data_IF_264748354149
#
_entry.id   IF_264748354149
#
_cell.length_a   1.000
_cell.length_b   1.000
_cell.length_c   1.000
_cell.angle_alpha   90.00
_cell.angle_beta   90.00
_cell.angle_gamma   90.00
#
_symmetry.space_group_name_H-M   'P 1'
#
loop_
_entity.id
_entity.type
_entity.pdbx_description
1 polymer ?
#
# COMPACT_ATOMS: atom_id res chain seq x y z
N UNK A 1 0.23 41.99 35.10
CA UNK A 1 0.13 41.29 35.97
C UNK A 1 -0.87 40.07 35.55
N UNK A 2 -0.60 38.73 35.63
CA UNK A 2 0.76 37.70 36.29
C UNK A 2 1.39 37.22 35.01
N UNK A 3 2.21 36.89 34.19
CA UNK A 3 3.44 35.76 34.46
C UNK A 3 2.96 34.32 34.21
N UNK A 4 3.63 33.87 33.44
CA UNK A 4 4.71 32.44 33.22
C UNK A 4 5.38 32.37 34.37
N UNK A 5 5.06 31.00 34.73
CA UNK A 5 6.17 29.99 35.14
C UNK A 5 6.64 28.67 34.50
N UNK A 6 7.82 29.14 33.67
CA UNK A 6 8.63 27.64 33.25
C UNK A 6 9.19 27.21 35.10
N UNK A 7 9.31 25.56 35.12
CA UNK A 7 10.26 25.42 35.83
C UNK A 7 10.70 23.57 34.94
N UNK A 8 12.20 23.94 34.43
CA UNK A 8 12.98 22.99 34.61
C UNK A 8 13.89 22.04 35.54
N UNK A 9 13.49 20.69 34.97
CA UNK A 9 14.23 20.02 36.41
C UNK A 9 15.30 18.99 35.82
N UNK A 10 16.62 19.59 35.98
CA UNK A 10 17.84 18.63 35.54
C UNK A 10 18.18 17.98 36.44
N UNK A 11 18.76 16.64 35.70
CA UNK A 11 19.93 15.30 36.52
C UNK A 11 20.08 15.60 37.74
N UNK A 12 19.92 14.57 38.39
CA UNK A 12 21.36 13.41 39.20
C UNK A 12 21.27 12.65 38.78
N UNK A 13 22.45 12.09 38.23
CA UNK A 13 22.86 10.73 38.42
C UNK A 13 23.62 9.72 39.39
N UNK A 14 23.05 8.76 39.60
CA UNK A 14 23.82 7.80 40.63
C UNK A 14 23.44 6.52 39.80
N UNK A 15 25.50 5.99 40.09
CA UNK A 15 25.70 4.54 39.26
C UNK A 15 26.06 3.74 40.62
N UNK A 16 25.65 2.12 40.02
CA UNK A 16 26.16 0.98 40.39
C UNK A 16 26.10 0.52 41.79
N UNK A 17 26.02 -0.78 41.69
CA UNK A 17 26.08 -1.57 42.39
C UNK A 17 25.87 -3.25 41.92
N UNK A 18 26.96 -3.83 41.51
CA UNK A 18 26.77 -5.10 41.42
C UNK A 18 26.82 -6.43 42.55
N UNK A 19 26.11 -7.12 42.86
CA UNK A 19 26.09 -7.89 43.36
C UNK A 19 26.18 -9.69 43.14
N UNK A 20 26.97 -10.46 42.84
CA UNK A 20 27.01 -11.72 43.04
C UNK A 20 26.89 -12.27 44.49
N UNK A 21 25.73 -13.41 44.00
CA UNK A 21 25.97 -14.50 45.14
C UNK A 21 26.00 -15.84 44.49
N UNK A 22 26.93 -16.73 45.41
CA UNK A 22 27.52 -18.18 44.95
C UNK A 22 26.64 -18.71 46.21
N UNK A 23 26.07 -19.72 45.70
CA UNK A 23 25.77 -21.22 46.38
C UNK A 23 25.22 -21.22 47.82
N UNK A 24 24.98 -22.30 48.36
CA UNK A 24 25.43 -23.44 47.52
C UNK A 24 24.32 -24.85 47.36
N UNK A 25 24.26 -25.43 46.68
CA UNK A 25 24.27 -27.25 46.52
C UNK A 25 23.39 -27.81 47.35
N UNK A 26 22.34 -28.33 46.92
CA UNK A 26 21.45 -29.70 47.71
C UNK A 26 21.09 -30.76 46.44
N UNK A 27 21.93 -31.85 46.70
CA UNK A 27 21.53 -32.91 45.71
C UNK A 27 20.08 -33.88 46.10
N UNK A 28 19.37 -33.86 45.13
CA UNK A 28 18.89 -35.06 44.95
C UNK A 28 18.61 -35.65 43.87
N UNK A 29 19.40 -36.96 43.81
CA UNK A 29 19.45 -38.12 42.93
C UNK A 29 17.70 -39.02 42.69
N UNK A 30 16.81 -38.67 41.33
CA UNK A 30 16.13 -39.53 41.78
C UNK A 30 16.37 -40.13 39.97
N UNK A 31 16.30 -41.97 39.75
CA UNK A 31 17.00 -42.39 38.62
C UNK A 31 15.73 -42.40 37.51
N UNK A 32 15.96 -42.23 36.09
CA UNK A 32 15.52 -42.63 35.15
C UNK A 32 15.33 -44.14 35.12
N UNK A 33 14.06 -44.27 34.87
CA UNK A 33 13.57 -46.16 34.93
C UNK A 33 12.91 -45.97 32.98
N UNK A 34 13.43 -46.35 32.09
CA UNK A 34 12.84 -46.55 30.88
C UNK A 34 11.99 -47.65 30.81
N UNK A 35 10.60 -47.44 30.65
CA UNK A 35 9.83 -48.67 30.53
C UNK A 35 9.36 -49.12 29.03
N UNK A 36 10.15 -49.93 28.58
CA UNK A 36 9.40 -50.02 26.61
C UNK A 36 8.72 -51.03 26.31
N UNK A 37 7.40 -50.48 25.97
CA UNK A 37 6.34 -51.38 25.64
C UNK A 37 6.63 -52.89 24.30
N UNK A 38 5.73 -53.78 24.82
CA UNK A 38 6.14 -54.92 23.69
C UNK A 38 5.44 -54.83 22.18
N UNK A 39 6.12 -55.10 21.30
CA UNK A 39 5.37 -55.06 20.30
C UNK A 39 4.20 -56.25 20.15
N UNK A 40 3.37 -56.06 18.91
CA UNK A 40 1.90 -56.84 19.03
C UNK A 40 2.39 -58.15 18.39
N UNK A 41 2.20 -59.27 18.73
CA UNK A 41 2.26 -60.74 18.29
C UNK A 41 1.62 -61.04 17.08
N UNK A 42 2.28 -61.02 15.57
CA UNK A 42 1.89 -61.59 14.62
C UNK A 42 1.15 -63.13 14.68
N UNK A 43 -0.07 -63.40 14.47
CA UNK A 43 -0.38 -64.78 14.66
C UNK A 43 -0.79 -64.66 13.10
N UNK A 44 -0.64 -66.13 12.78
CA UNK A 44 -0.52 -66.18 11.26
C UNK A 44 -1.68 -67.46 11.74
N UNK A 45 -2.60 -67.00 11.17
CA UNK A 45 -4.17 -68.44 11.50
C UNK A 45 -4.18 -68.72 9.71
N UNK A 46 -4.26 -70.38 9.73
CA UNK A 46 -3.75 -71.06 8.50
C UNK A 46 -5.89 -71.31 7.59
N UNK A 47 -4.84 -71.14 6.26
CA UNK A 47 -6.16 -71.16 5.91
C UNK A 47 -6.89 -72.77 6.25
N UNK A 48 -8.35 -72.28 6.52
CA UNK A 48 -9.16 -73.52 6.01
C UNK A 48 -10.05 -73.38 5.04
N UNK A 49 -10.04 -74.23 3.53
CA UNK A 49 -11.35 -74.03 2.99
C UNK A 49 -12.82 -75.07 3.53
N UNK A 50 -13.50 -74.67 4.07
CA UNK A 50 -14.93 -74.99 3.94
C UNK A 50 -16.22 -73.58 3.86
N UNK A 51 -17.08 -74.09 3.09
CA UNK A 51 -18.47 -73.70 2.99
C UNK A 51 -19.07 -74.01 3.99
N UNK A 52 -20.02 -73.04 4.63
CA UNK A 52 -21.44 -73.84 5.16
C UNK A 52 -22.32 -72.72 4.66
N UNK A 53 -23.20 -72.68 3.51
CA UNK A 53 -24.89 -72.37 3.58
C UNK A 53 -25.07 -70.86 4.44
N UNK A 54 -25.44 -70.28 3.92
CA UNK A 54 -26.64 -69.08 4.07
C UNK A 54 -27.61 -69.54 5.11
N UNK A 55 -27.46 -69.41 5.95
CA UNK A 55 -28.99 -69.30 6.74
C UNK A 55 -29.22 -67.16 6.91
N UNK A 56 -30.73 -67.44 6.48
CA UNK A 56 -31.61 -66.07 6.42
C UNK A 56 -31.88 -66.11 8.30
N UNK A 57 -31.84 -64.68 8.37
CA UNK A 57 -32.19 -64.56 9.86
C UNK A 57 -34.07 -65.00 10.59
N UNK A 58 -34.44 -66.03 10.81
CA UNK A 58 -35.95 -65.99 11.05
C UNK A 58 -35.88 -64.61 11.83
N UNK A 59 -37.85 -64.29 11.34
CA UNK A 59 -38.28 -63.85 12.81
C UNK A 59 -38.56 -64.04 13.62
N UNK A 60 -38.35 -63.57 14.64
CA UNK A 60 -38.68 -63.87 16.22
C UNK A 60 -40.14 -63.74 16.38
N UNK A 61 -41.25 -64.85 15.93
CA UNK A 61 -42.74 -64.30 16.26
C UNK A 61 -43.01 -63.68 17.63
N UNK A 62 -42.38 -62.27 18.49
CA UNK A 62 -42.55 -62.11 19.52
C UNK A 62 -43.27 -60.56 19.31
N UNK A 63 -44.65 -60.31 19.35
CA UNK A 63 -45.27 -59.58 18.99
C UNK A 63 -44.96 -58.31 19.64
N UNK A 64 -44.28 -58.01 21.39
CA UNK A 64 -43.49 -57.71 21.97
C UNK A 64 -42.49 -56.40 21.59
N UNK A 65 -41.89 -57.23 20.62
CA UNK A 65 -40.18 -56.94 20.36
C UNK A 65 -40.81 -55.51 18.90
N UNK A 66 -41.47 -56.33 18.51
CA UNK A 66 -41.94 -55.49 16.85
C UNK A 66 -42.39 -54.07 17.59
N UNK A 67 -43.13 -53.88 18.56
CA UNK A 67 -43.80 -52.65 19.06
C UNK A 67 -42.98 -51.55 19.83
N UNK A 68 -41.86 -52.13 20.37
CA UNK A 68 -40.81 -51.42 21.35
C UNK A 68 -40.05 -50.62 20.28
N UNK A 69 -39.55 -51.25 19.18
CA UNK A 69 -38.72 -50.80 17.81
C UNK A 69 -39.55 -50.08 16.71
N UNK A 70 -40.47 -50.16 16.21
CA UNK A 70 -41.67 -49.57 15.34
C UNK A 70 -42.30 -48.28 15.83
N UNK A 71 -42.58 -48.47 16.75
CA UNK A 71 -43.19 -46.89 17.67
C UNK A 71 -42.01 -45.88 17.85
N UNK A 72 -41.21 -46.10 17.88
CA UNK A 72 -39.90 -44.96 18.24
C UNK A 72 -39.76 -44.74 16.32
N UNK A 73 -39.82 -45.97 15.52
CA UNK A 73 -38.81 -45.61 14.27
C UNK A 73 -39.62 -44.65 13.46
N UNK A 74 -41.36 -44.20 13.44
CA UNK A 74 -42.29 -44.10 13.19
C UNK A 74 -42.17 -42.57 12.95
N UNK A 75 -42.42 -41.88 14.24
CA UNK A 75 -42.19 -40.34 14.39
C UNK A 75 -40.96 -39.77 14.53
N UNK A 76 -39.62 -40.45 13.71
CA UNK A 76 -38.51 -39.76 13.66
C UNK A 76 -38.41 -39.39 12.15
N UNK A 77 -39.39 -38.39 12.31
CA UNK A 77 -38.83 -37.41 10.96
C UNK A 77 -37.65 -36.41 12.03
N UNK A 78 -35.80 -36.88 12.14
CA UNK A 78 -34.83 -36.32 11.94
C UNK A 78 -35.04 -35.20 11.28
N UNK A 79 -35.75 -33.99 12.17
CA UNK A 79 -35.14 -32.64 11.41
C UNK A 79 -34.02 -32.65 11.69
N UNK A 80 -32.99 -32.93 10.86
CA UNK A 80 -31.82 -32.52 10.36
C UNK A 80 -31.79 -30.76 10.17
N UNK A 81 -31.45 -30.47 10.96
CA UNK A 81 -31.54 -29.20 10.48
C UNK A 81 -29.98 -29.21 9.66
N UNK A 82 -30.15 -28.62 8.67
CA UNK A 82 -29.10 -29.07 7.38
C UNK A 82 -27.57 -27.83 8.57
N UNK A 83 -26.90 -28.45 9.38
CA UNK A 83 -25.78 -27.96 9.75
C UNK A 83 -25.05 -27.24 8.44
N UNK A 84 -24.99 -26.39 8.19
CA UNK A 84 -24.29 -25.77 7.58
C UNK A 84 -23.39 -25.12 8.26
N UNK A 85 -22.07 -25.32 8.05
CA UNK A 85 -20.49 -24.40 9.40
C UNK A 85 -20.54 -23.45 8.29
N UNK A 86 -19.98 -22.12 9.43
CA UNK A 86 -19.67 -21.42 9.11
C UNK A 86 -18.61 -21.62 7.71
N UNK A 87 -19.30 -20.24 6.66
CA UNK A 87 -18.40 -19.90 5.22
C UNK A 87 -18.62 -19.10 4.97
N UNK A 88 -17.51 -18.44 4.38
CA UNK A 88 -17.47 -17.44 3.38
C UNK A 88 -17.72 -17.48 2.21
N UNK A 89 -18.99 -16.57 1.96
CA UNK A 89 -19.52 -16.58 0.60
C UNK A 89 -18.15 -16.65 -0.71
N UNK A 90 -17.31 -16.07 -0.44
CA UNK A 90 -16.24 -16.47 -1.77
C UNK A 90 -15.15 -16.96 -1.15
N UNK A 91 -14.85 -18.28 -2.16
CA UNK A 91 -14.14 -18.76 -2.30
C UNK A 91 -12.81 -18.90 -3.24
N UNK A 92 -12.19 -17.60 -2.98
CA UNK A 92 -10.90 -17.20 -3.47
C UNK A 92 -9.95 -17.63 -2.42
N UNK A 93 -9.18 -18.75 -2.29
CA UNK A 93 -7.98 -19.50 -1.29
C UNK A 93 -6.70 -18.05 -1.54
N UNK A 94 -6.94 -17.19 -2.92
CA UNK A 94 -5.95 -15.84 -2.36
C UNK A 94 -5.98 -14.40 -1.89
N UNK A 95 -5.55 -13.77 -1.43
CA UNK A 95 -5.51 -12.62 -0.36
C UNK A 95 -6.31 -11.79 -1.17
N UNK A 96 -6.87 -10.91 -0.65
CA UNK A 96 -7.73 -9.93 -1.72
C UNK A 96 -7.42 -8.53 -1.47
N UNK A 97 -6.40 -8.21 -2.61
CA UNK A 97 -5.67 -7.23 -2.98
C UNK A 97 -7.01 -5.87 -2.81
N UNK A 98 -6.32 -4.78 -1.86
CA UNK A 98 -6.96 -3.50 -1.80
C UNK A 98 -6.24 -2.36 -2.17
N UNK A 99 -6.39 -1.85 -3.27
CA UNK A 99 -5.20 -0.57 -3.40
C UNK A 99 -6.35 0.72 -3.13
N UNK A 100 -5.67 1.85 -2.08
CA UNK A 100 -6.27 2.83 -1.93
C UNK A 100 -5.20 4.20 -2.19
N UNK A 101 -6.05 5.76 -2.27
CA UNK A 101 -5.63 6.58 -2.36
C UNK A 101 -5.41 7.28 -0.92
N UNK A 102 -4.44 7.76 -0.63
CA UNK A 102 -3.95 8.37 0.89
C UNK A 102 -5.31 9.12 0.70
N UNK A 103 -6.41 9.31 2.54
CA UNK A 103 -7.31 9.92 2.41
C UNK A 103 -8.47 9.75 2.16
N UNK A 104 -8.36 8.53 1.41
CA UNK A 104 -9.64 7.51 1.28
C UNK A 104 -10.27 6.69 2.34
N UNK A 105 -11.60 6.64 2.47
CA UNK A 105 -12.11 5.82 3.37
C UNK A 105 -12.08 4.15 2.47
N UNK A 106 -11.55 3.37 3.30
CA UNK A 106 -11.42 1.94 2.78
C UNK A 106 -12.52 0.92 3.42
N UNK A 107 -13.06 0.01 2.78
CA UNK A 107 -13.99 -0.66 3.30
C UNK A 107 -13.73 -2.30 2.53
N UNK A 108 -13.29 -3.42 4.07
CA UNK A 108 -12.93 -4.60 4.03
C UNK A 108 -14.43 -5.07 4.22
N UNK A 109 -14.92 -6.02 3.02
CA UNK A 109 -16.30 -6.94 3.16
C UNK A 109 -15.93 -8.28 3.50
N UNK A 110 -16.06 -8.88 4.40
CA UNK A 110 -16.24 -9.92 5.29
C UNK A 110 -17.98 -10.55 5.27
N UNK A 111 -18.18 -11.72 4.29
CA UNK A 111 -19.26 -11.88 4.03
C UNK A 111 -19.40 -13.27 4.50
N UNK A 112 -20.04 -13.87 5.69
CA UNK A 112 -20.56 -15.05 6.71
C UNK A 112 -21.39 -15.42 7.02
N UNK A 113 -21.46 -16.68 6.21
CA UNK A 113 -23.09 -17.64 5.96
C UNK A 113 -23.08 -18.26 7.43
N UNK A 114 -23.84 -18.78 7.85
CA UNK A 114 -24.27 -19.64 8.80
C UNK A 114 -23.23 -19.66 10.52
N UNK A 115 -23.23 -18.20 10.72
CA UNK A 115 -22.32 -17.84 11.47
C UNK A 115 -22.98 -18.27 13.30
N UNK A 116 -23.82 -18.18 12.93
CA UNK A 116 -24.86 -18.88 14.68
C UNK A 116 -24.04 -18.12 15.64
N UNK A 117 -23.35 -19.07 16.95
CA UNK A 117 -22.83 -18.73 18.20
C UNK A 117 -21.59 -18.29 18.12
N UNK A 118 -21.03 -18.12 16.91
CA UNK A 118 -19.44 -17.65 16.45
C UNK A 118 -19.38 -15.99 16.37
N UNK A 119 -18.23 -15.87 16.68
CA UNK A 119 -18.53 -14.17 16.65
C UNK A 119 -17.08 -14.18 15.26
N UNK A 120 -17.47 -12.52 15.11
CA UNK A 120 -16.53 -11.87 13.69
C UNK A 120 -15.80 -11.19 14.20
N UNK A 121 -14.30 -11.12 14.43
CA UNK A 121 -13.45 -10.09 14.52
C UNK A 121 -12.60 -9.58 13.49
N UNK A 122 -12.04 -8.18 13.58
CA UNK A 122 -10.77 -7.87 12.65
C UNK A 122 -9.76 -7.60 13.63
N UNK A 123 -8.59 -8.18 12.67
CA UNK A 123 -7.26 -8.42 12.91
C UNK A 123 -6.42 -7.70 12.12
N UNK A 124 -5.11 -6.96 12.64
CA UNK A 124 -4.97 -6.18 11.75
C UNK A 124 -3.04 -6.77 11.94
N UNK A 125 -2.54 -7.30 10.98
CA UNK A 125 -1.04 -8.21 10.88
C UNK A 125 -0.23 -6.64 10.80
N UNK A 126 0.67 -6.33 11.75
CA UNK A 126 1.86 -5.31 11.51
C UNK A 126 2.86 -5.77 10.73
N UNK A 127 3.68 -5.14 10.40
CA UNK A 127 4.94 -5.72 9.25
C UNK A 127 6.36 -6.42 10.33
N UNK A 128 6.33 -6.11 11.30
CA UNK A 128 6.72 -6.89 12.84
C UNK A 128 6.47 -8.35 12.81
N UNK A 129 5.13 -8.67 12.52
CA UNK A 129 3.83 -9.46 13.10
C UNK A 129 3.69 -9.69 13.93
N UNK A 130 3.47 -8.47 14.50
CA UNK A 130 2.45 -8.46 15.74
C UNK A 130 0.89 -8.27 15.30
N UNK A 131 0.45 -8.71 15.95
CA UNK A 131 -1.25 -9.07 15.74
C UNK A 131 -2.11 -7.97 16.80
N UNK A 132 -2.69 -6.85 16.03
CA UNK A 132 -3.34 -6.02 16.71
C UNK A 132 -5.01 -6.04 16.37
N UNK A 133 -5.84 -6.60 17.11
CA UNK A 133 -6.91 -7.13 17.58
C UNK A 133 -7.86 -5.56 17.30
N UNK A 134 -8.41 -5.01 16.20
CA UNK A 134 -8.87 -4.09 15.99
C UNK A 134 -10.67 -3.99 16.31
N UNK A 135 -11.69 -5.08 15.85
CA UNK A 135 -12.96 -5.49 16.91
C UNK A 135 -13.10 -6.60 17.03
N UNK A 136 -13.98 -6.88 17.98
CA UNK A 136 -14.87 -8.08 17.98
C UNK A 136 -16.63 -7.86 17.81
N UNK A 137 -16.68 -8.71 17.18
CA UNK A 137 -18.65 -7.97 16.68
C UNK A 137 -18.72 -6.53 16.46
N UNK A 138 -19.44 -5.96 16.56
CA UNK A 138 -19.70 -4.83 16.44
C UNK A 138 -18.87 -3.80 17.32
N UNK A 139 -17.96 -4.50 18.49
CA UNK A 139 -17.12 -3.34 18.97
C UNK A 139 -15.93 -3.76 18.67
N UNK A 140 -15.43 -2.01 18.92
CA UNK A 140 -14.15 -1.51 18.43
C UNK A 140 -12.86 -1.37 19.82
N UNK A 141 -12.03 -2.50 19.62
CA UNK A 141 -10.93 -2.49 20.45
C UNK A 141 -10.22 -1.42 20.38
N UNK A 142 -9.99 -1.21 19.27
CA UNK A 142 -8.57 -0.31 19.03
C UNK A 142 -8.58 0.92 19.56
N UNK A 143 -7.66 1.70 19.95
CA UNK A 143 -7.87 2.89 20.40
C UNK A 143 -7.77 4.39 19.16
N UNK A 144 -7.51 3.95 17.91
CA UNK A 144 -7.44 4.39 16.65
C UNK A 144 -9.55 4.91 16.43
N UNK A 145 -10.01 5.91 16.33
CA UNK A 145 -11.15 6.01 16.19
C UNK A 145 -11.72 6.14 14.30
N UNK A 146 -10.24 5.89 13.68
CA UNK A 146 -10.97 5.82 12.13
C UNK A 146 -11.43 4.25 11.74
N UNK A 147 -10.81 3.15 12.53
CA UNK A 147 -11.76 1.81 12.55
C UNK A 147 -13.23 1.92 12.98
N UNK A 148 -14.21 1.79 12.49
CA UNK A 148 -15.70 1.54 12.19
C UNK A 148 -15.92 -0.01 11.67
N UNK A 149 -17.24 -0.68 12.23
CA UNK A 149 -17.21 -1.99 11.79
C UNK A 149 -19.11 -1.19 11.83
N UNK A 150 -19.41 -2.01 10.35
CA UNK A 150 -20.86 -1.82 10.35
C UNK A 150 -21.55 -3.77 9.78
N UNK A 151 -22.63 -3.78 10.25
CA UNK A 151 -23.43 -5.21 9.94
C UNK A 151 -24.25 -4.89 8.65
N UNK A 152 -24.15 -5.01 7.57
CA UNK A 152 -25.08 -5.06 6.26
C UNK A 152 -25.54 -6.47 6.11
N UNK A 153 -26.55 -7.28 6.90
CA UNK A 153 -27.02 -8.57 7.26
C UNK A 153 -26.16 -9.48 7.30
N UNK A 154 -25.41 -10.56 7.01
CA UNK A 154 -24.36 -11.40 6.76
C UNK A 154 -22.92 -10.64 6.60
N UNK A 155 -23.06 -9.81 6.02
CA UNK A 155 -21.71 -9.09 6.04
C UNK A 155 -21.08 -8.00 6.57
N UNK A 156 -20.01 -8.36 7.25
CA UNK A 156 -19.28 -7.78 8.41
C UNK A 156 -17.97 -7.29 7.39
N UNK A 157 -18.34 -5.45 8.12
CA UNK A 157 -17.84 -4.61 7.23
C UNK A 157 -16.85 -4.02 7.70
N UNK A 158 -15.51 -3.70 7.85
CA UNK A 158 -14.98 -3.45 8.50
C UNK A 158 -14.47 -1.55 7.46
N UNK A 159 -14.81 -0.89 8.23
CA UNK A 159 -14.29 0.73 7.45
C UNK A 159 -13.36 1.41 7.94
N UNK A 160 -11.91 2.16 7.48
CA UNK A 160 -10.69 2.63 7.78
C UNK A 160 -10.85 3.58 6.82
N UNK A 161 -10.98 5.08 7.69
CA UNK A 161 -11.37 6.20 7.30
C UNK A 161 -10.08 6.90 7.36
N UNK A 162 -9.77 7.89 6.60
CA UNK A 162 -8.89 8.91 6.32
C UNK A 162 -7.26 7.93 6.21
N UNK A 163 -7.48 7.17 5.45
CA UNK A 163 -6.46 6.17 4.87
C UNK A 163 -4.70 6.36 4.90
N UNK A 164 -3.94 5.95 5.81
CA UNK A 164 -2.83 6.79 5.59
C UNK A 164 -1.39 5.69 4.81
N UNK A 165 -0.81 5.88 4.10
CA UNK A 165 0.58 5.01 3.88
C UNK A 165 1.02 4.23 5.03
N UNK A 166 0.99 4.51 6.23
CA UNK A 166 1.16 3.49 7.63
C UNK A 166 0.77 1.91 7.79
N UNK A 167 -1.38 2.56 6.68
CA UNK A 167 -2.27 1.54 6.86
C UNK A 167 -2.19 0.38 6.51
N UNK A 168 -1.43 0.50 5.42
CA UNK A 168 -0.81 -0.77 4.83
C UNK A 168 -0.18 -2.14 5.05
N UNK A 169 -0.56 -2.90 5.01
CA UNK A 169 -0.40 -4.16 5.56
C UNK A 169 -1.79 -4.98 5.61
N UNK A 170 -1.49 -6.69 5.78
CA UNK A 170 -2.59 -7.59 5.66
C UNK A 170 -3.95 -7.01 6.57
N UNK A 171 -5.17 -7.42 6.54
CA UNK A 171 -6.26 -7.44 7.39
C UNK A 171 -6.82 -8.65 7.65
N UNK A 172 -7.11 -9.28 8.80
CA UNK A 172 -7.66 -10.38 8.64
C UNK A 172 -9.63 -10.15 9.48
N UNK A 173 -10.01 -10.80 8.40
CA UNK A 173 -11.54 -10.96 8.73
C UNK A 173 -11.49 -12.53 9.62
N UNK A 174 -11.64 -12.77 10.99
CA UNK A 174 -11.38 -13.78 11.39
C UNK A 174 -12.81 -14.34 12.63
N UNK A 175 -12.81 -15.46 12.15
CA UNK A 175 -14.51 -16.56 12.71
C UNK A 175 -13.79 -17.69 13.96
N UNK A 176 -14.64 -17.36 14.83
CA UNK A 176 -13.76 -17.94 16.12
C UNK A 176 -14.69 -19.14 15.85
N UNK A 177 -14.47 -20.21 14.59
CA UNK A 177 -14.77 -21.61 14.85
C UNK A 177 -13.76 -22.36 15.09
N UNK A 178 -13.45 -23.88 15.44
CA UNK A 178 -12.55 -24.57 15.47
C UNK A 178 -12.82 -26.12 14.22
N UNK A 179 -11.59 -25.73 13.26
CA UNK A 179 -10.09 -24.59 13.55
C UNK A 179 -10.59 -23.13 13.38
N UNK A 180 -9.70 -22.12 13.19
CA UNK A 180 -10.15 -20.53 13.28
C UNK A 180 -10.14 -20.49 11.96
N UNK A 181 -10.94 -19.56 11.29
CA UNK A 181 -11.32 -19.28 10.32
C UNK A 181 -10.99 -18.01 9.95
N UNK A 182 -9.60 -17.63 8.32
CA UNK A 182 -9.67 -16.27 8.11
C UNK A 182 -9.26 -16.21 6.77
N UNK A 183 -10.05 -15.01 6.86
CA UNK A 183 -9.94 -14.41 5.04
C UNK A 183 -9.29 -13.04 5.38
N UNK A 184 -8.31 -12.79 4.60
CA UNK A 184 -7.01 -12.21 4.36
C UNK A 184 -7.60 -11.07 3.00
N UNK A 185 -6.80 -9.49 3.48
CA UNK A 185 -7.05 -8.47 2.87
C UNK A 185 -5.54 -8.09 2.68
N UNK A 186 -5.18 -7.63 1.62
CA UNK A 186 -3.58 -6.79 1.29
C UNK A 186 -4.08 -5.35 1.07
N UNK A 187 -3.57 -4.57 1.71
CA UNK A 187 -4.01 -3.16 1.91
C UNK A 187 -2.99 -2.79 1.34
N UNK A 188 -2.84 -1.53 0.54
CA UNK A 188 -1.82 -1.25 -0.01
C UNK A 188 -2.26 0.45 -0.44
N UNK A 189 -1.79 1.22 0.31
CA UNK A 189 -2.27 2.94 0.37
C UNK A 189 -0.97 3.51 -0.51
N UNK A 190 -1.58 4.32 -1.56
CA UNK A 190 -0.22 5.01 -2.08
C UNK A 190 0.21 6.17 -1.97
N UNK A 191 1.14 6.52 -1.52
CA UNK A 191 1.73 8.10 -1.53
C UNK A 191 0.95 9.16 -2.35
N UNK A 192 0.83 10.18 -2.20
CA UNK A 192 0.24 11.49 -3.06
C UNK A 192 1.49 11.92 -3.93
N UNK A 193 1.21 11.93 -5.21
CA UNK A 193 2.56 12.79 -5.71
C UNK A 193 2.01 13.83 -6.85
N UNK A 194 2.23 14.56 -7.23
CA UNK A 194 2.29 15.65 -7.87
C UNK A 194 2.63 15.56 -9.47
N UNK A 195 2.05 15.84 -10.90
CA UNK A 195 2.52 15.10 -11.82
C UNK A 195 2.46 16.65 -12.85
N UNK A 196 3.42 16.94 -13.05
CA UNK A 196 3.64 18.61 -13.93
C UNK A 196 3.94 18.17 -15.29
N UNK A 197 3.23 19.01 -15.95
CA UNK A 197 4.23 19.37 -17.55
C UNK A 197 5.42 19.25 -17.36
N UNK A 198 6.06 18.77 -18.30
CA UNK A 198 7.93 18.81 -18.76
C UNK A 198 8.26 20.30 -19.00
N UNK A 199 9.26 20.45 -19.16
CA UNK A 199 9.92 21.79 -19.54
C UNK A 199 9.75 21.96 -20.95
N UNK A 200 9.23 23.51 -21.17
CA UNK A 200 8.58 24.36 -22.27
C UNK A 200 10.00 25.01 -23.23
N UNK A 201 9.69 25.15 -23.73
CA UNK A 201 10.49 25.97 -24.89
C UNK A 201 8.87 26.57 -26.00
N UNK A 202 9.31 28.20 -25.23
CA UNK A 202 8.24 28.87 -26.28
C UNK A 202 8.77 30.22 -27.10
N UNK A 203 8.18 31.08 -28.00
CA UNK A 203 8.42 32.10 -28.50
C UNK A 203 7.84 33.31 -27.59
N UNK A 204 8.55 33.91 -28.02
CA UNK A 204 7.71 35.64 -27.26
C UNK A 204 6.89 36.01 -27.71
N UNK A 205 5.60 36.31 -27.54
CA UNK A 205 3.69 36.30 -27.93
C UNK A 205 3.21 35.52 -27.94
N UNK A 206 3.53 33.96 -27.66
CA UNK A 206 2.96 33.24 -27.50
C UNK A 206 2.24 32.51 -25.98
N UNK A 207 1.55 32.04 -26.05
CA UNK A 207 0.76 31.62 -25.02
C UNK A 207 0.84 30.12 -23.99
N UNK A 208 2.08 30.37 -23.16
CA UNK A 208 1.96 28.84 -21.88
C UNK A 208 1.06 28.03 -21.83
N UNK A 209 0.92 26.91 -21.82
CA UNK A 209 -0.05 25.98 -21.29
C UNK A 209 0.75 25.44 -20.29
N UNK A 210 0.67 24.98 -19.20
CA UNK A 210 0.75 24.35 -18.17
C UNK A 210 -0.12 23.53 -17.51
N UNK A 211 0.00 21.85 -17.29
CA UNK A 211 -1.10 20.90 -16.55
C UNK A 211 -0.04 20.62 -15.13
N UNK A 212 -0.97 20.51 -14.06
CA UNK A 212 -0.62 20.42 -13.04
C UNK A 212 -1.38 19.29 -12.56
N UNK A 213 -1.15 17.48 -11.86
CA UNK A 213 -2.44 16.84 -11.63
C UNK A 213 -2.20 16.60 -10.27
N UNK A 214 -2.45 16.39 -9.08
CA UNK A 214 -2.34 15.54 -7.86
C UNK A 214 -2.90 14.32 -8.08
N UNK A 215 -1.70 13.06 -8.11
CA UNK A 215 -2.12 11.56 -7.63
C UNK A 215 -2.11 10.78 -6.78
N UNK A 216 -3.27 9.74 -6.57
CA UNK A 216 -3.29 9.47 -5.43
C UNK A 216 -3.34 9.61 -3.92
N UNK A 217 -4.26 10.76 -4.22
CA UNK A 217 -5.13 12.03 -3.13
C UNK A 217 -5.84 11.82 -3.33
N UNK A 218 -7.28 11.37 -2.30
CA UNK A 218 -8.57 11.37 -2.21
C UNK A 218 -8.69 12.88 -1.67
N UNK A 219 -9.55 13.67 -2.61
CA UNK A 219 -9.59 15.14 -2.56
C UNK A 219 -10.47 15.42 -0.89
N UNK A 220 -11.55 14.25 -0.23
CA UNK A 220 -11.77 14.55 0.90
C UNK A 220 -12.78 15.18 1.15
N UNK A 221 -13.37 15.53 2.23
CA UNK A 221 -14.22 16.92 2.53
C UNK A 221 -13.70 18.16 2.60
N UNK A 222 -12.78 18.92 2.91
CA UNK A 222 -11.70 20.16 2.51
C UNK A 222 -10.84 19.86 1.42
N UNK A 223 -11.45 19.82 0.25
CA UNK A 223 -10.62 20.06 -0.95
C UNK A 223 -9.57 20.74 -1.06
N UNK A 224 -8.41 20.53 -1.43
CA UNK A 224 -7.36 20.86 -1.32
C UNK A 224 -7.22 22.37 -2.11
N UNK A 225 -6.75 23.13 -2.03
CA UNK A 225 -6.75 24.59 -2.79
C UNK A 225 -5.02 24.24 -3.60
N UNK A 226 -5.23 24.32 -4.47
CA UNK A 226 -4.01 24.54 -6.10
C UNK A 226 -3.56 25.59 -6.09
N UNK A 227 -1.99 26.40 -6.01
CA UNK A 227 -2.21 27.36 -6.21
C UNK A 227 -0.59 27.57 -7.42
N UNK A 228 -0.09 28.58 -8.12
CA UNK A 228 0.82 28.57 -8.84
C UNK A 228 1.13 29.83 -8.76
N UNK A 229 2.58 29.73 -8.67
CA UNK A 229 3.93 30.39 -7.93
C UNK A 229 4.54 31.10 -9.52
N UNK A 230 5.89 31.79 -9.39
CA UNK A 230 6.81 32.21 -10.21
C UNK A 230 8.17 32.65 -9.93
N UNK A 231 8.86 31.69 -10.06
CA UNK A 231 10.17 31.89 -9.58
C UNK A 231 9.80 31.64 -7.58
N UNK A 232 10.82 32.70 -7.04
CA UNK A 232 10.61 32.65 -5.43
C UNK A 232 9.16 33.67 -4.80
N UNK A 233 8.39 33.64 -5.89
CA UNK A 233 7.51 34.28 -5.04
C UNK A 233 6.53 34.00 -4.09
N UNK A 234 6.15 34.73 -3.21
CA UNK A 234 4.92 34.32 -2.17
C UNK A 234 3.28 34.56 -3.10
N UNK A 235 3.30 35.44 -3.84
CA UNK A 235 2.25 35.81 -4.62
C UNK A 235 1.59 35.10 -5.62
N UNK A 236 0.36 34.94 -5.78
CA UNK A 236 -0.07 33.72 -6.93
C UNK A 236 0.15 34.62 -8.37
N UNK A 237 0.39 33.73 -9.15
CA UNK A 237 0.51 34.51 -10.86
C UNK A 237 0.06 35.24 -11.34
N UNK A 238 -1.85 35.25 -10.93
CA UNK A 238 -3.01 35.60 -11.40
C UNK A 238 -2.56 37.04 -10.77
N UNK A 239 -2.20 37.29 -9.43
CA UNK A 239 -2.43 38.24 -8.91
C UNK A 239 -1.05 38.91 -9.65
N UNK A 240 0.06 38.29 -9.54
CA UNK A 240 1.29 39.23 -9.87
C UNK A 240 1.33 39.49 -11.77
N UNK A 241 0.39 39.32 -12.19
CA UNK A 241 0.86 39.07 -13.51
C UNK A 241 -0.74 39.42 -14.42
N UNK A 242 -1.15 40.25 -15.35
CA UNK A 242 -2.14 39.90 -15.94
C UNK A 242 -2.68 38.98 -17.16
N UNK A 243 -3.51 38.43 -17.84
CA UNK A 243 -3.07 37.73 -18.88
C UNK A 243 -2.98 36.28 -18.45
N UNK A 244 -3.29 36.10 -16.85
CA UNK A 244 -3.21 34.26 -16.50
C UNK A 244 -4.52 34.13 -16.71
N UNK A 245 -4.82 32.52 -17.07
CA UNK A 245 -5.96 31.80 -16.56
C UNK A 245 -5.56 30.68 -15.76
N UNK A 246 -6.10 30.60 -14.57
CA UNK A 246 -5.90 29.27 -13.77
C UNK A 246 -7.30 28.77 -13.77
N UNK A 247 -7.49 26.91 -14.05
CA UNK A 247 -8.70 26.32 -14.02
C UNK A 247 -7.95 25.00 -13.23
N UNK A 248 -8.90 24.86 -12.51
CA UNK A 248 -8.43 23.80 -11.40
C UNK A 248 -9.79 23.14 -10.95
N UNK A 249 -9.87 21.47 -11.53
CA UNK A 249 -10.83 21.00 -11.39
C UNK A 249 -10.72 19.87 -9.92
N UNK A 250 -11.47 20.73 -9.26
CA UNK A 250 -11.36 20.03 -7.86
C UNK A 250 -11.68 18.52 -7.45
N UNK A 251 -12.27 17.61 -8.47
CA UNK A 251 -12.78 15.97 -8.48
C UNK A 251 -11.71 15.37 -8.49
N UNK A 252 -11.05 15.81 -9.54
CA UNK A 252 -9.84 15.23 -10.46
C UNK A 252 -8.41 15.65 -9.67
N UNK A 253 -8.90 16.88 -8.84
CA UNK A 253 -7.19 17.61 -8.55
C UNK A 253 -6.32 18.23 -9.25
N UNK A 254 -7.34 18.82 -10.77
CA UNK A 254 -6.06 19.14 -11.83
C UNK A 254 -6.02 20.01 -12.30
N UNK A 255 -5.16 21.21 -11.77
CA UNK A 255 -5.04 22.71 -12.22
C UNK A 255 -4.20 23.11 -13.89
N UNK A 256 -4.93 23.71 -14.33
CA UNK A 256 -4.46 24.05 -15.85
C UNK A 256 -4.48 25.68 -15.87
N UNK A 257 -2.99 25.65 -15.91
CA UNK A 257 -2.06 27.02 -16.10
C UNK A 257 -2.06 27.98 -17.88
N UNK A 258 -2.94 28.79 -17.57
CA UNK A 258 -2.53 29.31 -19.65
C UNK A 258 -1.53 30.96 -19.17
N UNK A 259 -0.83 31.42 -19.66
CA UNK A 259 0.11 32.44 -19.92
C UNK A 259 -0.21 33.10 -21.23
N UNK A 260 -0.95 34.00 -21.23
CA UNK A 260 -1.26 34.85 -22.64
C UNK A 260 0.25 35.72 -22.77
N UNK A 261 0.29 35.92 -24.64
CA UNK A 261 1.73 36.69 -24.66
C UNK A 261 2.69 37.02 -23.69
N UNK A 262 3.53 35.86 -24.39
CA UNK A 262 4.82 35.07 -23.23
C UNK A 262 5.57 36.74 -23.63
N UNK A 263 6.47 37.26 -22.89
CA UNK A 263 7.52 38.31 -22.71
C UNK A 263 8.79 37.00 -22.18
N UNK A 264 10.12 37.87 -22.71
CA UNK A 264 11.61 37.37 -22.15
C UNK A 264 11.43 37.28 -20.47
N UNK A 265 10.41 38.62 -20.25
CA UNK A 265 10.81 38.49 -18.60
C UNK A 265 9.81 37.15 -17.53
N UNK A 266 8.99 36.49 -18.58
CA UNK A 266 8.10 35.34 -18.41
C UNK A 266 8.72 34.05 -17.97
N UNK A 267 9.82 34.04 -18.56
CA UNK A 267 10.67 32.69 -18.16
C UNK A 267 11.32 32.67 -16.83
N UNK A 268 11.24 31.81 -16.65
CA UNK A 268 11.80 30.92 -15.46
C UNK A 268 11.16 29.48 -14.85
N UNK A 269 11.18 29.25 -13.21
CA UNK A 269 10.40 27.84 -12.94
C UNK A 269 9.24 28.50 -12.35
N UNK A 270 8.47 27.96 -12.76
CA UNK A 270 7.15 27.63 -12.76
C UNK A 270 6.53 26.65 -11.42
N UNK A 271 5.92 26.97 -10.51
CA UNK A 271 5.79 26.21 -9.00
C UNK A 271 4.46 26.23 -9.47
N UNK A 272 3.96 24.65 -9.20
CA UNK A 272 2.37 24.33 -8.83
C UNK A 272 2.53 24.14 -7.62
N UNK A 273 1.80 24.74 -6.36
CA UNK A 273 1.63 23.68 -4.90
C UNK A 273 0.52 23.64 -4.83
N UNK A 274 0.28 22.94 -3.54
CA UNK A 274 -0.69 22.18 -2.97
C UNK A 274 -0.43 22.36 -1.62
N UNK A 275 -1.08 23.40 -1.02
CA UNK A 275 -1.13 24.22 0.64
C UNK A 275 -1.66 23.79 1.56
N UNK A 276 -2.98 22.96 1.91
CA UNK A 276 -3.54 22.49 2.78
C UNK A 276 -4.62 21.43 2.56
N UNK A 277 -4.97 20.43 2.99
CA UNK A 277 -4.43 20.00 4.40
C UNK A 277 -2.54 19.47 3.89
N UNK A 278 -2.40 18.50 2.93
CA UNK A 278 -1.04 18.32 2.64
C UNK A 278 0.02 19.32 1.91
N UNK A 279 1.09 19.60 2.11
CA UNK A 279 1.94 20.54 1.19
C UNK A 279 2.99 19.69 0.70
N UNK A 280 2.29 19.94 -0.97
CA UNK A 280 3.77 19.40 -2.05
C UNK A 280 3.57 20.50 -2.95
N UNK A 281 4.67 20.66 -3.84
CA UNK A 281 5.38 21.41 -4.56
C UNK A 281 6.01 20.59 -6.01
N UNK A 282 5.32 20.93 -7.24
CA UNK A 282 6.09 20.56 -8.37
C UNK A 282 6.84 21.66 -8.84
N UNK A 283 7.70 21.77 -9.61
CA UNK A 283 8.53 22.82 -10.32
C UNK A 283 8.76 22.08 -11.87
N UNK A 284 8.26 23.10 -12.67
CA UNK A 284 9.13 23.16 -14.11
C UNK A 284 9.64 24.31 -14.80
N UNK A 285 10.57 24.54 -15.58
CA UNK A 285 11.07 25.53 -16.04
C UNK A 285 10.58 25.80 -17.65
N UNK A 286 10.20 26.76 -17.45
CA UNK A 286 9.62 27.57 -18.66
C UNK A 286 10.73 28.59 -19.66
N UNK A 287 11.36 28.01 -21.14
CA UNK A 287 12.31 29.19 -21.83
C UNK A 287 11.30 29.71 -22.88
N UNK A 288 11.78 30.95 -22.47
CA UNK A 288 11.10 32.07 -23.53
C UNK A 288 12.21 32.15 -24.76
N UNK A 289 11.94 32.08 -26.32
CA UNK A 289 12.92 32.32 -26.98
C UNK A 289 11.91 33.35 -27.99
N UNK A 290 13.21 34.31 -28.40
CA UNK A 290 13.27 35.00 -29.53
C UNK A 290 13.15 34.61 -31.00
N UNK A 291 11.98 34.93 -32.21
CA UNK A 291 11.83 34.10 -32.96
C UNK A 291 13.16 33.05 -34.17
N UNK A 292 14.21 33.92 -34.03
CA UNK A 292 15.57 33.30 -34.44
C UNK A 292 15.74 32.33 -34.03
N UNK A 293 15.70 32.15 -32.67
CA UNK A 293 16.51 30.88 -31.36
C UNK A 293 16.04 29.51 -31.49
N UNK A 294 14.52 29.41 -31.57
CA UNK A 294 14.21 28.20 -31.89
C UNK A 294 14.23 27.53 -33.02
N UNK A 295 14.11 28.35 -34.28
CA UNK A 295 14.81 27.73 -35.24
C UNK A 295 16.02 27.44 -35.78
N UNK A 296 17.01 27.85 -34.71
CA UNK A 296 18.20 27.29 -34.71
C UNK A 296 18.20 25.86 -33.68
N UNK A 297 17.69 25.75 -32.39
CA UNK A 297 17.35 24.05 -31.90
C UNK A 297 16.60 23.13 -32.94
N UNK A 298 15.66 23.41 -33.73
CA UNK A 298 15.29 22.55 -34.47
C UNK A 298 16.09 22.15 -36.11
N UNK A 299 17.00 23.40 -36.08
CA UNK A 299 17.69 23.08 -37.26
C UNK A 299 19.01 22.17 -37.42
N UNK A 300 19.21 21.84 -36.04
CA UNK A 300 20.07 20.48 -36.09
C UNK A 300 21.40 20.51 -37.06
N UNK A 301 22.20 22.16 -36.45
CA UNK A 301 23.37 21.84 -37.45
C UNK A 301 24.31 21.02 -37.59
N UNK A 302 23.88 20.72 -38.90
CA UNK A 302 25.08 19.90 -40.08
C UNK A 302 26.20 20.48 -39.99
N UNK A 303 27.29 20.88 -39.13
CA UNK A 303 28.26 21.32 -39.97
C UNK A 303 29.05 20.36 -40.96
N UNK A 304 28.75 20.80 -42.15
CA UNK A 304 29.11 20.52 -43.44
C UNK A 304 30.99 21.26 -43.41
N UNK A 305 32.03 20.65 -42.63
CA UNK A 305 33.07 20.76 -42.76
C UNK A 305 33.73 20.58 -43.92
N UNK A 306 33.51 21.66 -44.56
CA UNK A 306 34.29 21.97 -46.14
C UNK A 306 35.28 22.65 -46.03
N UNK A 307 36.78 21.87 -45.96
CA UNK A 307 38.04 22.05 -45.97
C UNK A 307 38.11 22.88 -47.58
N UNK A 308 37.84 24.31 -47.71
CA UNK A 308 38.12 25.31 -48.46
C UNK A 308 39.74 25.41 -49.04
N UNK A 309 39.86 24.66 -49.98
CA UNK A 309 41.05 25.06 -50.61
C UNK A 309 41.76 26.38 -50.34
N UNK A 310 43.22 26.29 -49.87
CA UNK A 310 44.39 27.36 -50.28
C UNK A 310 45.45 26.32 -50.73
N UNK A 311 45.76 26.50 -51.88
CA UNK A 311 47.10 26.29 -52.60
C UNK A 311 47.13 27.20 -53.43
N UNK A 312 47.82 28.10 -53.08
CA UNK A 312 48.52 29.56 -53.72
C UNK A 312 49.48 29.37 -52.99
N UNK A 313 50.88 29.10 -54.12
CA UNK A 313 51.91 29.96 -53.63
C UNK A 313 52.25 30.61 -55.00
N UNK A 314 53.29 31.61 -54.98
CA UNK A 314 54.47 31.53 -54.61
C UNK A 314 55.06 33.49 -54.63
N UNK A 315 55.40 33.67 -53.29
CA UNK A 315 56.28 34.80 -52.98
C UNK A 315 57.75 34.25 -53.06
N UNK A 316 58.36 34.73 -54.04
CA UNK A 316 60.11 35.58 -54.74
C UNK A 316 60.58 36.58 -53.12
N UNK A 317 61.40 35.82 -52.59
CA UNK A 317 62.45 36.58 -52.23
C UNK A 317 63.79 35.58 -51.72
N UNK A 318 64.81 36.20 -52.42
CA UNK A 318 65.81 36.79 -52.60
C UNK A 318 66.29 36.75 -51.08
N UNK A 319 67.95 36.11 -50.74
CA UNK A 319 68.88 36.28 -50.11
C UNK A 319 70.13 36.14 -50.76
N UNK A 320 71.25 36.48 -51.18
CA UNK A 320 72.35 36.25 -51.32
C UNK A 320 73.44 36.74 -50.75
N UNK A 321 74.19 35.90 -50.19
CA UNK A 321 75.70 36.34 -50.03
C UNK A 321 76.98 34.97 -50.30
N UNK A 322 77.32 35.62 -51.17
CA UNK A 322 78.68 35.58 -51.16
C UNK A 322 79.39 34.95 -50.43
N UNK A 323 80.50 34.06 -51.08
CA UNK A 323 81.95 33.54 -51.18
C UNK A 323 82.66 33.15 -52.20
N UNK A 324 83.50 34.23 -52.74
CA UNK A 324 85.17 33.61 -53.57
C UNK A 324 85.56 32.73 -52.76
N UNK A 325 86.35 31.92 -53.33
CA UNK A 325 87.22 32.13 -54.40
C UNK A 325 88.31 30.96 -54.68
N UNK A 326 89.05 30.84 -55.53
CA UNK A 326 90.44 30.23 -55.74
C UNK A 326 90.07 28.34 -55.74
N UNK A 327 90.56 28.16 -57.19
CA UNK A 327 91.63 26.95 -57.83
C UNK A 327 91.51 26.29 -57.24
#
# INVERSE_FOLDING_TARGET
MHRIVLLMAVLTRAIASTANYTGPLATESISLSSSSMPLPVVFKSMRVTDKPRRQKPGKSDSPMLNYIFDSYATSNKHFHDKFRPPSFDDVTSEDTIIDADTGSTVVFDCRVTALRDKTVSWIRVADNENLELLTVDLETHTADARYRVDLAGENWKLALADAKVSDSGVYCCHVSTHPPMLRRFQLNVHLPAMRLSKEAFLETGETLSLKCAVLNLHPGEDVPEMHWYRGNSTLSLDEARGGVLIETDHLTLTSHLQVARLKMEDAGNYTCALEAPIRMKAVTRVHVLQGSSLAELQSGVKTKSSYVTLLLTPSLLAFGTLIGDVR
#
